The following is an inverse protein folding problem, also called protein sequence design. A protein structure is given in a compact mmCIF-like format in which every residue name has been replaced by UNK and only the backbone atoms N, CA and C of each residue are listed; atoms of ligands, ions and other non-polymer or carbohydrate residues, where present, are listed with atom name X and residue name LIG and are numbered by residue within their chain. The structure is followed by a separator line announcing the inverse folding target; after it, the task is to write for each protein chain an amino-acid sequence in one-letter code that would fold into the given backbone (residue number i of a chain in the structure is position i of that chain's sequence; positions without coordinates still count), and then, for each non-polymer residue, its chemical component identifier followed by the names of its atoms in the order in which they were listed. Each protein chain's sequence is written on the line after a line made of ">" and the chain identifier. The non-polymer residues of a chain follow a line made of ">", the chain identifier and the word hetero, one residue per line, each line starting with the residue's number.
data_IF_009242182554
#
_entry.id   IF_009242182554
#
_cell.length_a   1.000
_cell.length_b   1.000
_cell.length_c   1.000
_cell.angle_alpha   90.00
_cell.angle_beta   90.00
_cell.angle_gamma   90.00
#
_symmetry.space_group_name_H-M   'P 1'
#
loop_
_entity.id
_entity.type
_entity.pdbx_description
1 polymer ?
#
# COMPACT_ATOMS: atom_id res chain seq x y z
N UNK A 1 14.80 27.77 -73.46
CA UNK A 1 14.48 28.20 -72.03
C UNK A 1 13.79 26.43 -71.57
N UNK A 2 14.30 26.00 -70.84
CA UNK A 2 13.49 24.88 -69.95
C UNK A 2 12.60 25.59 -68.91
N UNK A 3 11.05 25.41 -68.78
CA UNK A 3 10.60 25.40 -67.30
C UNK A 3 11.02 24.58 -66.43
N UNK A 4 11.33 24.23 -65.47
CA UNK A 4 11.22 23.90 -64.44
C UNK A 4 10.22 23.78 -63.54
N UNK A 5 9.11 22.95 -63.45
CA UNK A 5 8.10 22.90 -62.57
C UNK A 5 8.23 22.51 -61.45
N UNK A 6 8.25 23.21 -60.81
CA UNK A 6 8.17 22.98 -58.80
C UNK A 6 7.10 22.16 -58.69
N UNK A 7 7.27 20.98 -58.46
CA UNK A 7 5.74 20.92 -57.43
C UNK A 7 5.64 20.72 -55.80
N UNK A 8 5.27 21.62 -55.35
CA UNK A 8 4.93 21.56 -53.76
C UNK A 8 4.68 20.71 -53.16
N UNK A 9 4.93 19.91 -52.42
CA UNK A 9 4.30 18.87 -51.82
C UNK A 9 3.97 19.42 -50.50
N UNK A 10 2.92 19.39 -50.22
CA UNK A 10 2.11 20.10 -49.07
C UNK A 10 2.03 18.87 -47.81
N UNK A 11 3.35 18.96 -47.08
CA UNK A 11 3.00 17.72 -45.97
C UNK A 11 1.70 18.17 -45.52
N UNK A 12 0.38 17.42 -45.20
CA UNK A 12 -0.15 17.80 -44.44
C UNK A 12 0.02 16.79 -43.09
N UNK A 13 0.29 18.36 -42.15
CA UNK A 13 0.46 18.02 -40.71
C UNK A 13 -0.34 17.58 -40.02
N UNK A 14 -1.18 16.38 -39.83
CA UNK A 14 -2.07 15.64 -38.94
C UNK A 14 -2.01 16.12 -37.61
N UNK A 15 -2.76 16.99 -37.19
CA UNK A 15 -2.93 17.81 -35.83
C UNK A 15 -3.73 16.12 -35.03
N UNK A 16 -2.46 15.65 -34.30
CA UNK A 16 -3.05 14.54 -33.62
C UNK A 16 -3.96 15.55 -32.64
N UNK A 17 -5.30 15.48 -32.93
CA UNK A 17 -6.52 16.03 -31.45
C UNK A 17 -5.59 15.02 -30.40
N UNK A 18 -5.86 15.84 -29.33
CA UNK A 18 -5.56 15.75 -27.85
C UNK A 18 -6.77 14.84 -27.56
N UNK A 19 -6.58 13.46 -26.76
CA UNK A 19 -7.93 12.54 -26.74
C UNK A 19 -8.41 12.43 -25.02
N UNK A 20 -9.21 12.92 -24.81
CA UNK A 20 -9.81 13.35 -23.35
C UNK A 20 -10.99 11.96 -23.04
N UNK A 21 -11.06 11.77 -21.50
CA UNK A 21 -11.69 10.96 -21.04
C UNK A 21 -13.33 11.99 -21.12
N UNK A 22 -14.32 10.68 -20.62
CA UNK A 22 -14.18 9.20 -20.52
C UNK A 22 -13.64 8.30 -22.12
N UNK A 23 -13.43 7.44 -22.22
CA UNK A 23 -13.51 6.57 -23.31
C UNK A 23 -14.49 5.47 -22.82
N UNK A 24 -15.73 5.61 -23.18
CA UNK A 24 -16.47 4.41 -23.73
C UNK A 24 -16.50 3.67 -25.03
N UNK A 25 -15.32 3.79 -25.82
CA UNK A 25 -15.21 3.10 -27.28
C UNK A 25 -16.41 3.07 -27.92
N UNK A 26 -17.22 3.32 -27.80
CA UNK A 26 -18.99 3.48 -28.54
C UNK A 26 -18.35 4.31 -30.07
N UNK A 27 -17.33 5.47 -30.18
CA UNK A 27 -16.91 5.51 -31.84
C UNK A 27 -15.88 5.15 -31.81
N UNK A 28 -14.75 5.64 -32.61
CA UNK A 28 -13.53 5.78 -32.95
C UNK A 28 -12.55 6.73 -32.04
N UNK A 29 -11.45 5.77 -31.44
CA UNK A 29 -10.82 6.17 -30.69
C UNK A 29 -9.45 6.27 -30.98
N UNK A 30 -8.82 7.67 -31.51
CA UNK A 30 -8.03 7.85 -32.22
C UNK A 30 -6.64 7.15 -30.70
N UNK A 31 -5.15 6.98 -31.49
CA UNK A 31 -4.22 7.18 -30.84
C UNK A 31 -4.23 5.64 -29.92
N UNK A 32 -5.08 4.58 -30.22
CA UNK A 32 -5.18 3.05 -29.70
C UNK A 32 -3.85 2.23 -30.45
N UNK A 33 -3.32 1.89 -29.93
CA UNK A 33 -1.95 1.24 -30.50
C UNK A 33 -1.49 -0.35 -29.55
N UNK A 34 -1.80 -0.94 -29.96
CA UNK A 34 -0.82 -2.76 -29.38
C UNK A 34 -0.08 -2.56 -29.65
N UNK A 35 0.97 -2.82 -28.48
CA UNK A 35 2.62 -3.05 -28.08
C UNK A 35 3.05 -4.42 -27.90
N UNK A 36 4.49 -4.90 -28.03
CA UNK A 36 4.97 -5.64 -27.71
C UNK A 36 4.06 -6.96 -27.63
N UNK A 37 3.68 -7.40 -28.69
CA UNK A 37 2.47 -8.77 -29.06
C UNK A 37 1.61 -8.75 -28.41
N UNK A 38 1.00 -7.64 -28.26
CA UNK A 38 -0.62 -7.24 -28.01
C UNK A 38 -1.10 -6.31 -29.25
N UNK A 39 -2.54 -6.48 -29.51
CA UNK A 39 -3.54 -5.85 -30.08
C UNK A 39 -4.57 -5.22 -29.24
N UNK A 40 -4.89 -3.95 -29.80
CA UNK A 40 -5.75 -3.32 -29.47
C UNK A 40 -6.66 -2.27 -30.14
N UNK A 41 -7.99 -3.39 -30.20
CA UNK A 41 -9.15 -2.92 -30.85
C UNK A 41 -10.53 -2.61 -30.40
N UNK A 42 -11.47 -1.71 -31.13
CA UNK A 42 -12.40 -1.64 -30.90
C UNK A 42 -13.52 -3.03 -31.32
N UNK A 43 -14.22 -3.56 -30.59
CA UNK A 43 -15.10 -4.45 -30.72
C UNK A 43 -16.42 -4.85 -30.27
N UNK A 44 -17.61 -5.06 -30.76
CA UNK A 44 -18.44 -5.59 -29.99
C UNK A 44 -18.65 -6.36 -28.61
N UNK A 45 -19.21 -5.63 -27.78
CA UNK A 45 -19.75 -5.92 -26.56
C UNK A 45 -19.90 -7.60 -26.11
N UNK A 46 -18.82 -8.24 -25.63
CA UNK A 46 -19.04 -9.95 -25.16
C UNK A 46 -20.26 -10.21 -24.32
N UNK A 47 -20.41 -9.07 -23.74
CA UNK A 47 -21.79 -9.43 -22.30
C UNK A 47 -22.17 -8.23 -21.80
N UNK A 48 -23.79 -7.86 -22.36
CA UNK A 48 -24.37 -6.61 -21.77
C UNK A 48 -24.79 -6.76 -20.33
N UNK A 49 -24.70 -8.14 -19.46
CA UNK A 49 -24.80 -8.15 -18.64
C UNK A 49 -23.75 -7.35 -17.74
N UNK A 50 -24.12 -6.24 -16.70
CA UNK A 50 -22.89 -5.22 -16.59
C UNK A 50 -22.31 -4.38 -17.09
N UNK A 51 -22.63 -4.21 -18.48
CA UNK A 51 -22.15 -3.03 -19.11
C UNK A 51 -23.05 -3.22 -20.32
N UNK A 52 -24.01 -2.10 -20.31
CA UNK A 52 -24.81 -1.33 -21.80
C UNK A 52 -24.13 -1.59 -23.09
N UNK A 53 -22.49 -0.87 -23.31
CA UNK A 53 -22.56 -0.35 -24.45
C UNK A 53 -22.31 -1.37 -25.52
N UNK A 54 -22.40 -0.64 -26.63
CA UNK A 54 -22.53 -1.48 -27.86
C UNK A 54 -20.85 -2.09 -28.39
N UNK A 55 -20.07 -1.63 -27.96
CA UNK A 55 -19.15 -1.41 -28.53
C UNK A 55 -17.91 -1.50 -26.91
N UNK A 56 -16.61 -1.85 -27.13
CA UNK A 56 -15.86 -2.01 -26.35
C UNK A 56 -14.47 -2.10 -26.77
N UNK A 57 -13.81 -1.98 -25.72
CA UNK A 57 -12.09 -1.99 -26.30
C UNK A 57 -11.48 -3.53 -26.26
N UNK A 58 -11.02 -4.08 -26.99
CA UNK A 58 -10.20 -5.34 -26.57
C UNK A 58 -8.74 -5.30 -27.22
N UNK A 59 -8.33 -5.97 -25.58
CA UNK A 59 -7.04 -6.50 -25.97
C UNK A 59 -7.03 -7.98 -25.75
N UNK A 60 -5.88 -8.12 -26.83
CA UNK A 60 -5.54 -9.65 -26.83
C UNK A 60 -3.77 -9.71 -26.98
N UNK A 61 -3.39 -10.34 -25.94
CA UNK A 61 -2.28 -10.89 -25.65
C UNK A 61 -1.52 -12.20 -26.27
N UNK A 62 -0.98 -11.52 -27.22
CA UNK A 62 -1.00 -12.60 -28.62
C UNK A 62 0.21 -13.95 -27.59
N UNK A 63 0.22 -15.34 -28.55
CA UNK A 63 0.77 -16.14 -27.85
C UNK A 63 2.73 -15.44 -28.12
N UNK A 64 3.70 -15.92 -27.49
CA UNK A 64 4.75 -15.48 -26.95
C UNK A 64 5.03 -14.13 -26.88
N UNK A 65 3.88 -13.26 -26.82
CA UNK A 65 4.30 -11.81 -26.59
C UNK A 65 4.71 -11.20 -25.35
N UNK A 66 5.74 -10.04 -25.44
CA UNK A 66 6.37 -9.96 -24.17
C UNK A 66 5.71 -10.12 -22.50
N UNK A 67 6.46 -9.88 -21.87
CA UNK A 67 5.84 -9.52 -20.28
C UNK A 67 4.59 -8.70 -20.35
N UNK A 68 5.61 -7.39 -20.69
CA UNK A 68 5.07 -6.18 -20.61
C UNK A 68 3.90 -5.58 -21.74
N UNK A 69 3.57 -6.98 -22.64
CA UNK A 69 2.64 -6.81 -23.82
C UNK A 69 1.32 -6.19 -23.77
N UNK A 70 0.86 -4.91 -24.36
CA UNK A 70 -0.78 -4.36 -23.34
C UNK A 70 -1.05 -3.43 -24.78
N UNK A 71 -2.12 -2.48 -24.40
CA UNK A 71 -2.54 -1.47 -25.17
C UNK A 71 -2.35 0.02 -24.60
N UNK A 72 -2.46 0.71 -25.53
CA UNK A 72 -1.49 2.10 -25.37
C UNK A 72 -2.55 3.30 -25.97
N UNK A 73 -3.20 4.41 -25.32
CA UNK A 73 -3.72 5.26 -26.00
C UNK A 73 -3.28 6.61 -25.51
N UNK A 74 -2.89 7.30 -26.98
CA UNK A 74 -1.54 8.33 -27.17
C UNK A 74 -2.16 9.73 -26.76
N UNK A 75 -1.30 10.14 -25.99
CA UNK A 75 -1.86 11.74 -25.86
C UNK A 75 -2.81 12.23 -25.25
N UNK A 76 -3.73 11.21 -24.10
CA UNK A 76 -4.61 11.43 -23.34
C UNK A 76 -4.61 12.28 -22.32
N UNK A 77 -5.85 13.82 -22.92
CA UNK A 77 -5.17 15.35 -22.13
C UNK A 77 -6.29 15.36 -21.31
N UNK A 78 -6.04 16.47 -19.97
CA UNK A 78 -6.85 16.75 -19.27
C UNK A 78 -6.84 15.84 -17.95
N UNK A 79 -5.59 14.72 -17.85
CA UNK A 79 -5.55 14.32 -16.76
C UNK A 79 -4.94 15.34 -15.38
N UNK A 80 -5.41 15.09 -14.45
CA UNK A 80 -5.86 15.78 -13.26
C UNK A 80 -5.91 15.13 -11.70
N UNK A 81 -4.47 14.65 -11.29
CA UNK A 81 -4.23 13.68 -10.21
C UNK A 81 -4.21 14.49 -8.78
N UNK A 82 -4.31 15.67 -9.13
CA UNK A 82 -3.96 16.89 -8.20
C UNK A 82 -4.89 17.29 -6.34
N UNK A 83 -6.10 16.40 -7.02
CA UNK A 83 -7.27 16.54 -5.85
C UNK A 83 -7.71 15.22 -5.55
N UNK A 84 -8.37 14.88 -4.46
CA UNK A 84 -8.61 14.06 -4.29
C UNK A 84 -10.44 13.26 -5.22
N UNK A 85 -10.98 14.67 -5.53
CA UNK A 85 -12.15 14.48 -6.41
C UNK A 85 -11.97 13.80 -8.04
N UNK A 86 -10.24 13.11 -8.29
CA UNK A 86 -9.75 13.00 -9.53
C UNK A 86 -8.55 12.21 -9.34
N UNK A 87 -8.27 12.07 -8.14
CA UNK A 87 -7.24 10.92 -7.70
C UNK A 87 -7.59 9.46 -8.29
N UNK A 88 -8.57 9.14 -8.74
CA UNK A 88 -8.67 7.75 -9.07
C UNK A 88 -9.20 7.81 -10.97
N UNK A 89 -8.50 6.54 -11.15
CA UNK A 89 -8.99 5.79 -12.81
C UNK A 89 -9.90 4.64 -11.99
N UNK A 90 -11.20 4.60 -12.90
CA UNK A 90 -11.96 3.83 -13.06
C UNK A 90 -12.01 3.15 -14.61
N UNK A 91 -12.23 1.33 -14.35
CA UNK A 91 -12.26 1.19 -15.70
C UNK A 91 -12.90 -0.37 -15.49
N UNK A 92 -14.27 -0.78 -16.38
CA UNK A 92 -14.28 -1.50 -16.53
C UNK A 92 -13.94 -2.81 -17.26
N UNK A 93 -13.96 -4.02 -16.82
CA UNK A 93 -12.93 -4.77 -16.83
C UNK A 93 -14.04 -5.95 -17.47
N UNK A 94 -13.59 -6.98 -18.65
CA UNK A 94 -14.18 -8.39 -18.63
C UNK A 94 -13.16 -8.94 -19.53
N UNK A 95 -12.92 -10.22 -18.27
CA UNK A 95 -11.96 -11.59 -18.68
C UNK A 95 -11.84 -12.86 -18.26
N UNK A 96 -12.15 -13.69 -18.93
CA UNK A 96 -12.27 -15.23 -18.49
C UNK A 96 -11.24 -15.58 -17.60
N UNK A 97 -10.17 -15.09 -18.15
CA UNK A 97 -8.61 -15.22 -17.19
C UNK A 97 -8.94 -15.61 -15.61
N UNK A 98 -8.45 -16.47 -14.76
CA UNK A 98 -8.73 -17.24 -13.69
C UNK A 98 -8.99 -14.95 -12.77
N UNK A 99 -9.81 -15.44 -11.56
CA UNK A 99 -9.56 -14.24 -10.53
C UNK A 99 -8.22 -13.81 -10.12
N UNK A 100 -7.43 -12.84 -9.28
CA UNK A 100 -6.91 -12.63 -8.95
C UNK A 100 -5.97 -12.16 -9.98
N UNK A 101 -6.43 -11.97 -11.52
CA UNK A 101 -5.77 -11.50 -12.76
C UNK A 101 -4.81 -9.91 -12.56
N UNK A 102 -3.88 -9.66 -12.51
CA UNK A 102 -3.35 -8.74 -12.71
C UNK A 102 -3.77 -7.51 -13.82
N UNK A 103 -4.42 -6.55 -13.38
CA UNK A 103 -4.39 -5.45 -14.52
C UNK A 103 -3.59 -4.10 -13.82
N UNK A 104 -2.99 -3.84 -15.17
CA UNK A 104 -1.80 -2.35 -14.80
C UNK A 104 -2.62 -1.73 -15.46
N UNK A 105 -1.89 0.04 -14.85
CA UNK A 105 -2.73 0.87 -15.62
C UNK A 105 -1.14 1.45 -15.22
N UNK A 106 -0.50 2.38 -16.45
CA UNK A 106 0.44 2.86 -16.49
C UNK A 106 0.27 4.24 -17.48
N UNK A 107 0.83 5.89 -16.57
CA UNK A 107 0.76 6.76 -17.08
C UNK A 107 2.07 7.24 -17.57
N UNK A 108 2.68 7.27 -18.81
CA UNK A 108 3.78 8.00 -19.74
C UNK A 108 4.11 8.83 -20.04
N UNK A 109 5.31 9.53 -19.60
CA UNK A 109 5.55 10.89 -20.32
C UNK A 109 4.69 12.07 -19.65
N UNK A 110 5.09 12.91 -18.99
CA UNK A 110 6.85 13.10 -19.23
C UNK A 110 7.01 12.57 -17.91
N UNK A 111 6.23 11.94 -16.80
CA UNK A 111 6.13 10.96 -15.67
C UNK A 111 5.67 9.86 -15.65
N UNK A 112 6.66 8.93 -15.00
CA UNK A 112 5.87 7.65 -14.63
C UNK A 112 4.87 7.19 -13.77
N UNK A 113 3.91 6.93 -14.20
CA UNK A 113 3.26 6.52 -12.50
C UNK A 113 2.74 5.37 -12.58
N UNK A 114 2.13 4.25 -12.32
CA UNK A 114 2.01 2.71 -12.37
C UNK A 114 1.02 2.44 -11.02
N UNK A 115 -0.07 1.75 -11.60
CA UNK A 115 -1.10 1.28 -9.90
C UNK A 115 -1.77 0.03 -10.78
N UNK A 116 -1.74 -0.95 -9.77
CA UNK A 116 -2.17 -2.64 -10.41
C UNK A 116 -3.67 -2.43 -9.63
N UNK A 117 -4.47 -3.27 -10.63
CA UNK A 117 -5.81 -3.84 -9.63
C UNK A 117 -6.11 -5.02 -10.07
N UNK A 118 -6.82 -6.02 -9.44
CA UNK A 118 -6.97 -7.34 -9.27
C UNK A 118 -8.22 -7.98 -9.80
N UNK A 119 -8.30 -8.60 -10.85
CA UNK A 119 -9.97 -9.06 -10.79
C UNK A 119 -10.74 -10.00 -9.83
N UNK A 120 -11.71 -9.63 -9.69
CA UNK A 120 -12.14 -10.16 -8.32
C UNK A 120 -13.55 -11.38 -8.97
N UNK A 121 -14.08 -11.12 -10.26
CA UNK A 121 -14.82 -12.16 -10.94
C UNK A 121 -13.90 -12.97 -12.39
N UNK A 122 -15.10 -13.87 -12.73
CA UNK A 122 -13.85 -14.06 -14.35
C UNK A 122 -15.32 -14.48 -15.22
N UNK A 123 -15.09 -13.88 -16.18
CA UNK A 123 -16.49 -14.23 -17.09
C UNK A 123 -17.83 -13.29 -16.97
N UNK A 124 -17.47 -12.23 -15.98
CA UNK A 124 -18.42 -10.88 -15.98
C UNK A 124 -17.67 -9.97 -16.45
N UNK A 125 -18.58 -8.85 -16.19
CA UNK A 125 -17.86 -7.45 -15.89
C UNK A 125 -17.26 -6.90 -14.96
N UNK A 126 -16.69 -6.24 -14.26
CA UNK A 126 -16.28 -5.33 -13.37
C UNK A 126 -15.73 -4.11 -13.33
N UNK A 127 -15.56 -3.59 -12.04
CA UNK A 127 -15.19 -2.18 -12.22
C UNK A 127 -13.94 -2.26 -11.92
N UNK A 128 -12.83 -1.83 -12.06
CA UNK A 128 -11.77 -1.82 -11.19
C UNK A 128 -10.94 -0.08 -11.22
N UNK A 129 -10.40 0.40 -10.16
CA UNK A 129 -10.06 1.03 -9.91
C UNK A 129 -8.80 1.59 -9.49
N UNK A 130 -7.82 2.35 -10.20
CA UNK A 130 -6.79 2.62 -9.67
C UNK A 130 -5.88 4.12 -9.09
N UNK A 131 -5.79 3.97 -8.07
CA UNK A 131 -5.58 5.06 -7.54
C UNK A 131 -4.20 5.66 -7.34
N UNK A 132 -3.94 6.89 -8.08
CA UNK A 132 -2.53 7.29 -9.04
C UNK A 132 -2.01 8.06 -7.40
N UNK A 133 -2.67 8.28 -6.17
CA UNK A 133 -2.25 9.19 -4.91
C UNK A 133 -2.03 10.51 -5.53
N UNK A 134 -1.34 11.04 -4.66
CA UNK A 134 -0.90 12.41 -5.08
C UNK A 134 0.54 12.33 -4.73
N UNK A 135 1.97 13.16 -5.89
CA UNK A 135 1.04 13.43 -6.78
C UNK A 135 1.46 12.61 -7.87
N UNK A 136 0.50 12.34 -9.00
CA UNK A 136 0.60 11.72 -10.29
C UNK A 136 0.80 12.71 -11.44
N UNK A 137 1.39 12.19 -12.61
CA UNK A 137 1.27 12.61 -13.62
C UNK A 137 0.31 14.16 -13.93
N UNK A 138 0.11 15.31 -14.35
CA UNK A 138 -1.19 15.84 -14.86
C UNK A 138 -0.37 15.88 -16.64
N UNK A 139 -1.30 17.12 -17.31
CA UNK A 139 -1.53 17.54 -18.34
C UNK A 139 -1.72 15.79 -19.32
N UNK A 140 -1.15 16.22 -20.33
CA UNK A 140 -0.98 14.92 -21.71
C UNK A 140 -0.11 14.19 -21.38
N UNK A 141 -0.48 12.78 -21.30
CA UNK A 141 -0.10 11.52 -20.95
C UNK A 141 -0.08 10.72 -21.66
N UNK A 142 0.19 9.29 -22.11
CA UNK A 142 0.20 7.96 -22.82
C UNK A 142 -0.79 7.37 -21.48
N UNK A 143 -1.91 6.78 -21.91
CA UNK A 143 -2.51 5.65 -20.95
C UNK A 143 -2.05 4.70 -21.57
N UNK A 144 -1.76 3.74 -20.64
CA UNK A 144 -1.00 2.16 -21.03
C UNK A 144 -2.04 1.61 -20.42
N UNK A 145 -2.48 0.60 -20.64
CA UNK A 145 -3.29 -0.77 -20.09
C UNK A 145 -1.92 -2.28 -20.43
N UNK A 146 -2.01 -2.70 -18.99
CA UNK A 146 -1.27 -4.00 -19.49
C UNK A 146 -1.74 -5.24 -18.55
N UNK A 147 -2.41 -5.64 -19.42
CA UNK A 147 -3.11 -7.26 -18.67
C UNK A 147 -1.98 -7.87 -18.77
N UNK A 148 -2.59 -8.68 -17.10
CA UNK A 148 -1.17 -10.06 -16.93
C UNK A 148 0.22 -9.77 -16.92
N UNK A 149 0.84 -8.05 -16.61
CA UNK A 149 2.34 -8.07 -16.66
C UNK A 149 2.59 -9.30 -16.03
N UNK A 150 4.28 -9.07 -16.54
CA UNK A 150 5.18 -10.38 -16.23
C UNK A 150 5.18 -11.38 -16.62
N UNK A 151 3.83 -12.05 -17.09
CA UNK A 151 3.59 -13.00 -17.56
C UNK A 151 3.42 -13.62 -19.03
N UNK A 152 4.14 -13.95 -20.01
CA UNK A 152 4.29 -13.70 -20.98
C UNK A 152 2.90 -14.30 -22.06
N UNK A 153 2.65 -13.99 -23.22
CA UNK A 153 1.54 -14.05 -23.97
C UNK A 153 1.15 -15.35 -24.10
N UNK A 154 -0.30 -15.83 -23.77
CA UNK A 154 -1.07 -16.91 -24.55
C UNK A 154 -2.41 -16.65 -25.02
N UNK A 155 -2.54 -15.74 -25.68
CA UNK A 155 -3.53 -16.05 -26.45
C UNK A 155 -4.55 -15.58 -25.51
N UNK A 156 -4.37 -14.29 -24.32
CA UNK A 156 -5.48 -13.96 -23.61
C UNK A 156 -6.25 -12.73 -23.78
N UNK A 157 -7.31 -12.65 -23.60
CA UNK A 157 -8.33 -11.69 -23.99
C UNK A 157 -8.58 -11.32 -22.83
N UNK A 158 -8.94 -9.64 -22.89
CA UNK A 158 -9.53 -8.56 -22.25
C UNK A 158 -10.06 -7.67 -22.92
N UNK A 159 -11.40 -7.02 -22.13
CA UNK A 159 -12.11 -6.49 -23.14
C UNK A 159 -12.14 -5.43 -22.08
N UNK A 160 -12.39 -4.14 -22.03
CA UNK A 160 -11.88 -2.76 -21.25
C UNK A 160 -12.79 -1.64 -21.98
N UNK A 161 -14.02 -0.94 -21.11
CA UNK A 161 -14.35 -0.35 -21.36
C UNK A 161 -14.57 1.06 -19.96
N UNK A 162 -15.74 2.13 -20.77
CA UNK A 162 -15.88 3.15 -19.33
C UNK A 162 -14.72 3.40 -18.18
N UNK A 163 -13.88 3.81 -19.19
CA UNK A 163 -12.55 4.42 -18.85
C UNK A 163 -13.11 5.83 -17.90
N UNK A 164 -12.61 6.21 -17.02
CA UNK A 164 -12.99 7.41 -16.65
C UNK A 164 -12.20 8.00 -15.07
N UNK A 165 -12.01 9.42 -15.34
CA UNK A 165 -10.92 10.31 -13.60
C UNK A 165 -12.75 10.07 -12.85
N UNK A 166 -12.22 9.56 -11.83
CA UNK A 166 -13.30 9.62 -10.30
C UNK A 166 -12.65 9.88 -9.17
N UNK A 167 -13.53 10.21 -7.92
CA UNK A 167 -13.20 10.98 -6.70
C UNK A 167 -12.33 9.61 -6.18
N UNK A 168 -11.34 9.76 -5.13
CA UNK A 168 -10.65 9.38 -4.63
C UNK A 168 -10.43 9.70 -2.71
N UNK A 169 -9.71 8.12 -2.52
CA UNK A 169 -9.38 9.03 -1.11
C UNK A 169 -7.74 8.94 -1.00
N UNK A 170 -7.57 10.69 -1.06
CA UNK A 170 -5.70 10.47 -0.84
C UNK A 170 -5.29 9.95 0.06
N UNK A 171 -4.45 8.85 0.13
CA UNK A 171 -3.61 8.59 0.73
C UNK A 171 -2.92 9.18 1.41
N UNK A 172 -3.07 9.86 2.66
CA UNK A 172 -2.15 10.56 3.50
C UNK A 172 -0.70 10.18 3.64
N UNK A 173 0.34 10.50 3.18
CA UNK A 173 1.73 10.02 3.32
C UNK A 173 1.79 9.98 5.03
N UNK A 174 2.45 8.48 5.40
CA UNK A 174 2.42 8.12 6.67
C UNK A 174 3.53 9.24 7.38
N UNK A 175 3.81 9.33 8.32
CA UNK A 175 4.10 10.13 9.38
C UNK A 175 6.01 9.29 9.48
N UNK A 176 5.59 7.87 9.05
CA UNK A 176 6.74 6.92 9.93
C UNK A 176 6.01 5.62 10.41
N UNK A 177 7.08 4.91 10.55
CA UNK A 177 7.05 3.54 11.48
C UNK A 177 6.11 3.97 12.50
N UNK A 178 5.30 2.97 13.46
CA UNK A 178 4.86 1.36 12.64
C UNK A 178 3.97 1.44 11.65
N UNK A 179 4.16 0.56 10.67
CA UNK A 179 3.33 0.13 9.10
C UNK A 179 2.87 -1.06 10.01
N UNK A 180 1.98 -1.40 10.02
CA UNK A 180 0.65 -2.22 10.17
C UNK A 180 -0.45 -2.20 9.25
N UNK A 181 -1.39 -3.03 8.96
CA UNK A 181 -2.39 -3.18 8.26
C UNK A 181 -3.73 -3.18 8.82
N UNK A 182 -3.73 -2.90 9.99
CA UNK A 182 -4.57 -2.89 10.78
C UNK A 182 -5.91 -1.41 10.85
N UNK A 183 -5.17 -0.62 11.10
CA UNK A 183 -5.62 0.71 10.62
C UNK A 183 -4.74 1.99 9.83
N UNK A 184 -5.32 2.50 8.93
CA UNK A 184 -4.36 3.37 8.37
C UNK A 184 -3.39 3.41 7.35
N UNK A 185 -3.08 1.74 7.07
CA UNK A 185 -2.28 1.13 5.91
C UNK A 185 -2.76 0.67 5.23
N UNK A 186 -2.56 0.78 3.87
CA UNK A 186 -3.04 0.07 2.49
C UNK A 186 -1.79 0.14 1.63
N UNK A 187 -2.30 -0.66 0.91
CA UNK A 187 -1.33 -0.84 -0.18
C UNK A 187 -1.49 0.51 -0.67
N UNK A 188 -2.33 1.15 -1.04
CA UNK A 188 -1.95 2.79 -1.98
C UNK A 188 -0.56 3.25 -0.92
N UNK A 189 -0.14 2.80 -0.12
CA UNK A 189 0.83 3.52 0.51
C UNK A 189 2.05 3.46 -0.06
N UNK A 190 2.22 1.88 -0.65
CA UNK A 190 3.52 1.48 -1.38
C UNK A 190 3.37 1.94 -3.18
N UNK A 191 4.51 2.06 -3.31
CA UNK A 191 4.99 1.89 -4.95
C UNK A 191 5.61 1.22 -5.03
N UNK A 192 4.98 0.10 -6.21
CA UNK A 192 5.99 -1.56 -6.93
C UNK A 192 6.38 -0.37 -7.57
N UNK A 193 7.63 -1.45 -7.87
CA UNK A 193 8.57 -1.41 -9.05
C UNK A 193 9.40 -2.69 -9.64
N UNK A 194 9.30 -2.50 -10.87
CA UNK A 194 9.45 -3.91 -11.77
C UNK A 194 8.65 -4.63 -11.62
N UNK A 195 9.40 -6.13 -11.56
CA UNK A 195 8.29 -7.24 -11.46
C UNK A 195 7.53 -7.84 -10.01
N UNK A 196 7.24 -6.80 -9.40
CA UNK A 196 7.05 -7.26 -8.08
C UNK A 196 5.55 -6.21 -7.56
N UNK A 197 4.37 -7.05 -7.23
CA UNK A 197 3.24 -6.25 -6.81
C UNK A 197 2.62 -6.70 -5.40
N UNK A 198 1.94 -5.61 -4.95
CA UNK A 198 1.87 -5.45 -3.55
C UNK A 198 0.07 -5.48 -2.88
N UNK A 199 -0.16 -6.19 -2.29
CA UNK A 199 -1.90 -5.77 -2.03
C UNK A 199 -1.98 -5.57 -0.53
N UNK A 200 -3.20 -5.10 -0.13
CA UNK A 200 -3.29 -5.77 1.23
C UNK A 200 -4.92 -6.56 1.43
N UNK A 201 -4.27 -7.75 2.24
CA UNK A 201 -6.00 -8.83 2.45
C UNK A 201 -5.69 -9.24 3.88
N UNK A 202 -6.45 -9.99 4.16
CA UNK A 202 -6.83 -10.49 5.26
C UNK A 202 -6.05 -11.45 5.66
N UNK A 203 -5.03 -11.70 6.33
CA UNK A 203 -4.13 -12.39 7.32
C UNK A 203 -4.21 -14.05 6.71
N UNK A 204 -3.71 -14.44 6.01
CA UNK A 204 -4.00 -15.97 6.25
C UNK A 204 -3.47 -17.12 6.92
N UNK A 205 -2.76 -16.75 7.77
CA UNK A 205 -2.41 -17.49 8.83
C UNK A 205 -2.37 -16.70 10.38
N UNK A 206 -3.69 -16.67 10.82
CA UNK A 206 -3.50 -15.98 12.06
C UNK A 206 -2.81 -16.68 13.26
N UNK A 207 -2.11 -16.13 14.09
CA UNK A 207 -1.81 -17.41 15.00
C UNK A 207 -0.92 -16.79 16.40
N UNK A 208 -0.55 -17.14 17.23
CA UNK A 208 0.46 -16.54 18.29
C UNK A 208 1.41 -15.44 18.19
N UNK A 209 1.88 -15.68 16.98
CA UNK A 209 3.10 -14.84 16.39
C UNK A 209 2.54 -13.83 15.61
N UNK A 210 1.42 -13.66 14.87
CA UNK A 210 0.86 -12.68 14.03
C UNK A 210 -0.88 -12.57 14.16
N UNK A 211 -1.55 -12.11 15.44
CA UNK A 211 -2.63 -12.43 15.75
C UNK A 211 -3.08 -10.63 14.46
N UNK A 212 -2.73 -10.00 13.60
CA UNK A 212 -3.40 -9.13 12.66
C UNK A 212 -4.56 -9.83 12.19
N UNK A 213 -5.62 -8.88 11.92
CA UNK A 213 -6.67 -9.43 11.14
C UNK A 213 -6.12 -9.09 9.33
N UNK A 214 -5.21 -8.13 9.28
CA UNK A 214 -4.47 -7.95 7.61
C UNK A 214 -3.05 -7.59 7.40
N UNK A 215 -3.03 -7.94 6.16
CA UNK A 215 -1.22 -8.11 6.46
C UNK A 215 -1.13 -7.22 5.36
N UNK A 216 0.27 -7.24 4.37
CA UNK A 216 0.68 -6.79 2.97
C UNK A 216 0.96 -8.56 2.57
N UNK A 217 0.85 -8.26 0.92
CA UNK A 217 1.25 -9.04 0.35
C UNK A 217 2.07 -8.64 -0.59
N UNK A 218 3.43 -9.06 -1.00
CA UNK A 218 4.05 -9.38 -2.17
C UNK A 218 4.16 -10.37 -2.83
N UNK A 219 3.85 -10.28 -4.12
CA UNK A 219 3.99 -11.46 -5.20
C UNK A 219 5.04 -10.76 -6.03
N UNK A 220 6.55 -11.80 -6.46
CA UNK A 220 7.29 -11.19 -7.45
C UNK A 220 6.94 -12.10 -8.63
N UNK A 221 6.97 -11.71 -10.15
CA UNK A 221 6.88 -12.67 -11.30
C UNK A 221 8.00 -12.27 -11.73
N UNK A 222 8.24 -13.03 -13.31
CA UNK A 222 9.17 -12.46 -13.84
C UNK A 222 9.54 -11.20 -15.03
N UNK A 223 10.81 -11.15 -14.62
CA UNK A 223 10.90 -9.52 -15.32
C UNK A 223 12.43 -9.33 -14.21
N UNK A 224 12.42 -8.22 -13.34
CA UNK A 224 13.84 -7.78 -12.43
C UNK A 224 13.88 -8.91 -11.65
N UNK A 225 15.13 -8.77 -11.03
CA UNK A 225 15.60 -10.02 -10.21
C UNK A 225 15.40 -8.96 -8.97
N UNK A 226 15.66 -7.41 -9.00
CA UNK A 226 15.37 -6.62 -7.72
C UNK A 226 14.16 -5.92 -7.98
N UNK A 227 12.46 -6.65 -8.45
CA UNK A 227 11.60 -6.48 -7.71
C UNK A 227 10.91 -6.21 -6.76
N UNK A 228 10.05 -5.35 -6.41
CA UNK A 228 9.93 -4.97 -4.67
C UNK A 228 8.68 -3.87 -4.37
N UNK A 229 8.19 -3.18 -3.60
CA UNK A 229 7.64 -2.64 -3.08
C UNK A 229 8.42 -1.41 -2.13
N UNK A 230 8.04 -0.08 -2.01
CA UNK A 230 7.93 0.78 -1.28
C UNK A 230 7.54 1.73 -0.35
N UNK A 231 7.30 2.01 0.88
CA UNK A 231 6.31 3.29 1.36
C UNK A 231 7.62 4.15 1.57
N UNK A 232 7.46 5.53 1.34
CA UNK A 232 7.78 6.92 1.49
C UNK A 232 7.37 7.88 2.71
N UNK A 233 7.92 8.10 3.81
CA UNK A 233 6.95 8.45 5.03
C UNK A 233 7.44 10.03 4.66
N UNK A 234 7.04 10.53 5.42
CA UNK A 234 6.74 12.14 5.87
C UNK A 234 8.00 12.72 6.28
N UNK A 235 8.52 12.05 7.44
CA UNK A 235 9.57 11.93 8.63
C UNK A 235 10.47 10.91 7.65
N UNK A 236 11.90 11.36 8.32
CA UNK A 236 12.82 10.59 8.10
C UNK A 236 12.94 9.41 8.95
N UNK A 237 13.38 8.07 8.62
CA UNK A 237 13.50 6.87 9.40
C UNK A 237 14.44 7.34 10.77
N UNK A 238 14.36 6.90 11.85
CA UNK A 238 15.24 7.34 12.90
C UNK A 238 16.37 6.03 13.41
N UNK A 239 17.64 6.11 12.70
CA UNK A 239 18.32 5.18 12.94
C UNK A 239 19.33 5.36 13.92
N UNK A 240 18.95 7.18 14.69
CA UNK A 240 19.76 7.55 15.71
C UNK A 240 19.58 6.90 17.08
N UNK A 241 18.42 6.75 17.49
CA UNK A 241 17.78 6.70 18.37
C UNK A 241 17.20 4.99 18.19
N UNK A 242 17.03 4.71 17.54
CA UNK A 242 16.39 3.53 16.87
C UNK A 242 17.08 2.62 15.42
N UNK A 243 18.14 2.34 15.81
CA UNK A 243 18.63 1.35 14.79
C UNK A 243 18.00 0.57 14.14
N UNK A 244 17.28 -0.48 14.63
CA UNK A 244 17.12 -1.66 14.36
C UNK A 244 15.44 -1.65 14.19
N UNK A 245 15.69 -2.02 12.65
CA UNK A 245 13.73 -2.17 12.18
C UNK A 245 13.44 -3.88 12.28
N UNK A 246 12.43 -4.31 12.82
CA UNK A 246 11.73 -5.49 12.82
C UNK A 246 10.82 -5.72 12.03
N UNK A 247 10.55 -6.47 11.39
CA UNK A 247 9.04 -7.25 10.63
C UNK A 247 8.73 -8.72 10.40
N UNK A 248 7.41 -8.43 10.42
CA UNK A 248 6.83 -10.24 10.72
C UNK A 248 7.25 -10.30 9.36
N UNK A 249 7.58 -11.97 8.54
CA UNK A 249 7.69 -12.31 7.29
C UNK A 249 6.48 -13.70 7.52
N UNK A 250 6.04 -14.06 6.36
CA UNK A 250 5.40 -15.57 5.85
C UNK A 250 5.30 -16.18 4.87
N UNK A 251 5.99 -17.09 4.66
CA UNK A 251 6.43 -17.71 3.43
C UNK A 251 6.58 -18.87 2.97
N UNK A 252 5.72 -19.74 1.98
CA UNK A 252 6.43 -20.60 1.54
C UNK A 252 7.37 -21.26 0.74
N UNK A 253 8.24 -20.02 0.89
CA UNK A 253 10.10 -19.65 0.51
C UNK A 253 10.47 -21.05 0.86
N UNK A 254 11.59 -21.48 0.20
CA UNK A 254 12.52 -22.28 1.18
C UNK A 254 13.17 -21.84 2.14
N UNK A 255 13.71 -22.13 3.57
CA UNK A 255 14.48 -21.93 4.80
C UNK A 255 15.46 -21.06 3.94
N UNK A 256 16.40 -20.07 4.37
CA UNK A 256 17.36 -19.38 3.78
C UNK A 256 17.14 -18.32 2.65
N UNK A 257 15.81 -18.25 2.67
CA UNK A 257 15.05 -17.04 1.68
C UNK A 257 15.78 -15.49 2.05
N UNK A 258 16.31 -15.22 1.18
CA UNK A 258 17.16 -13.28 1.31
C UNK A 258 15.18 -12.65 1.62
N UNK A 259 15.09 -11.59 2.66
CA UNK A 259 14.49 -10.87 3.06
C UNK A 259 15.16 -9.51 2.88
N UNK A 260 15.15 -8.42 2.40
CA UNK A 260 16.02 -7.51 2.28
C UNK A 260 15.21 -6.12 2.48
N UNK A 261 15.38 -5.12 3.37
CA UNK A 261 15.41 -3.91 3.83
C UNK A 261 16.27 -2.44 3.20
N UNK A 262 15.89 -1.59 2.14
CA UNK A 262 16.66 -1.08 2.22
C UNK A 262 15.83 0.76 2.12
N UNK A 263 16.67 1.40 3.31
CA UNK A 263 16.02 2.39 3.55
C UNK A 263 17.06 3.59 2.24
N UNK A 264 16.16 4.42 1.78
CA UNK A 264 16.60 5.12 0.44
C UNK A 264 15.93 6.98 0.76
N UNK A 265 16.91 7.59 -0.02
CA UNK A 265 17.11 8.71 -0.80
C UNK A 265 17.14 9.14 -1.56
N UNK A 266 16.24 10.04 -2.54
CA UNK A 266 17.14 9.78 -3.89
C UNK A 266 18.80 9.97 -4.39
N UNK A 267 18.57 8.90 -5.60
CA UNK A 267 20.11 8.22 -6.25
C UNK A 267 20.66 7.57 -4.58
N UNK A 268 20.05 7.27 -3.75
CA UNK A 268 21.20 6.27 -2.80
C UNK A 268 20.21 5.72 -1.78
N UNK A 269 20.72 4.85 -1.57
CA UNK A 269 19.88 3.63 -0.20
C UNK A 269 21.35 2.60 0.30
N UNK A 270 20.70 2.32 1.49
CA UNK A 270 21.45 1.65 2.41
C UNK A 270 20.62 0.08 2.46
N UNK A 271 21.15 -0.76 2.52
CA UNK A 271 20.73 -2.28 2.36
C UNK A 271 20.93 -3.42 3.43
N UNK A 272 20.04 -3.95 4.01
CA UNK A 272 19.83 -4.73 5.57
C UNK A 272 19.58 -6.03 4.46
N UNK A 273 19.95 -7.50 4.79
CA UNK A 273 19.73 -8.47 3.95
C UNK A 273 19.68 -9.99 5.00
N UNK A 274 18.34 -10.18 5.89
CA UNK A 274 18.61 -11.14 6.38
C UNK A 274 17.69 -12.13 6.10
N UNK A 275 17.98 -13.94 6.44
CA UNK A 275 16.95 -14.82 5.62
C UNK A 275 16.15 -15.31 6.65
N UNK A 276 15.53 -15.75 6.15
CA UNK A 276 14.26 -16.58 6.00
C UNK A 276 14.83 -18.24 7.17
N UNK A 277 14.14 -17.88 8.24
CA UNK A 277 14.49 -19.35 9.18
C UNK A 277 13.34 -20.20 9.44
N UNK A 278 11.85 -19.74 8.95
CA UNK A 278 10.65 -20.51 9.03
C UNK A 278 10.20 -20.59 7.88
N UNK A 279 9.51 -21.86 7.59
CA UNK A 279 8.59 -21.86 5.94
C UNK A 279 7.60 -21.97 6.42
N UNK A 280 6.12 -21.63 5.82
CA UNK A 280 4.61 -21.21 5.89
C UNK A 280 4.24 -21.20 7.56
N UNK A 281 5.24 -20.50 8.14
CA UNK A 281 5.07 -19.76 9.71
C UNK A 281 5.58 -18.37 9.74
N UNK A 282 4.50 -17.74 10.66
CA UNK A 282 5.19 -16.08 10.72
C UNK A 282 6.43 -16.45 11.81
N UNK A 283 7.37 -15.64 11.27
CA UNK A 283 8.59 -14.77 11.97
C UNK A 283 9.14 -13.98 11.80
N UNK A 284 9.92 -13.31 13.13
CA UNK A 284 10.67 -11.64 13.34
C UNK A 284 11.65 -11.54 12.48
N UNK A 285 12.03 -10.71 11.47
CA UNK A 285 13.09 -10.54 11.41
C UNK A 285 13.71 -9.35 11.36
N UNK A 286 14.75 -9.19 12.04
CA UNK A 286 15.20 -8.51 12.49
C UNK A 286 16.35 -7.21 11.46
N UNK A 287 16.14 -6.43 11.41
CA UNK A 287 17.31 -5.19 10.35
C UNK A 287 18.33 -4.71 10.93
N UNK A 288 19.62 -4.15 11.08
CA UNK A 288 20.20 -3.60 12.09
C UNK A 288 20.61 -2.76 10.68
N UNK A 289 20.22 -1.08 11.09
CA UNK A 289 20.60 -0.09 10.33
C UNK A 289 21.63 0.74 11.32
N UNK A 290 22.41 0.25 12.12
CA UNK A 290 23.38 1.19 12.84
C UNK A 290 24.40 1.70 11.76
N UNK A 291 24.43 2.89 12.10
CA UNK A 291 25.32 3.85 11.34
C UNK A 291 25.06 4.29 9.85
N UNK A 292 23.16 3.54 9.93
CA UNK A 292 23.01 4.56 8.73
C UNK A 292 22.69 5.88 8.69
N UNK A 293 22.78 6.83 7.24
CA UNK A 293 21.87 8.19 7.05
C UNK A 293 20.87 8.42 7.88
N UNK A 294 20.50 9.49 8.69
CA UNK A 294 19.56 9.56 9.48
C UNK A 294 18.54 10.44 8.11
N UNK A 295 18.78 10.83 7.04
CA UNK A 295 17.84 11.45 5.63
C UNK A 295 17.42 10.80 5.05
N UNK A 296 16.50 9.81 5.45
CA UNK A 296 16.11 8.84 4.65
C UNK A 296 14.48 8.77 4.87
N UNK A 297 13.82 9.24 4.27
CA UNK A 297 12.51 8.91 4.24
C UNK A 297 11.95 7.74 3.51
N UNK A 298 12.11 6.79 2.64
CA UNK A 298 11.90 5.44 2.37
C UNK A 298 12.27 4.45 2.63
N UNK A 299 11.31 3.55 2.71
CA UNK A 299 12.12 2.21 3.19
C UNK A 299 10.84 1.16 1.76
N UNK A 300 11.94 0.27 0.95
CA UNK A 300 11.77 -0.19 0.02
C UNK A 300 12.21 -1.89 0.55
N UNK A 301 10.94 -3.01 0.01
CA UNK A 301 11.00 -3.86 0.24
C UNK A 301 11.34 -5.18 -0.81
N UNK A 302 12.14 -6.33 -0.34
CA UNK A 302 12.99 -7.01 -1.76
C UNK A 302 13.03 -8.47 -1.02
N UNK A 303 11.94 -9.32 -2.00
CA UNK A 303 12.16 -10.45 -1.00
C UNK A 303 13.03 -11.43 -2.41
N UNK A 304 13.36 -12.32 -1.64
CA UNK A 304 14.39 -13.74 -2.59
C UNK A 304 15.36 -12.68 -3.15
N UNK A 305 15.85 -11.50 -2.88
CA UNK A 305 16.73 -10.74 -3.73
C UNK A 305 17.93 -10.80 -3.20
N UNK A 306 19.04 -11.36 -4.30
CA UNK A 306 20.25 -11.63 -4.08
C UNK A 306 20.79 -10.97 -4.95
N UNK A 307 21.96 -9.78 -4.54
CA UNK A 307 22.80 -8.57 -5.60
C UNK A 307 23.50 -9.66 -6.85
N UNK A 308 23.42 -9.16 -7.65
CA UNK A 308 24.12 -9.81 -9.24
C UNK A 308 23.78 -11.77 -9.89
N UNK A 309 22.23 -12.11 -8.83
CA UNK A 309 21.81 -12.97 -9.51
C UNK A 309 20.82 -12.91 -10.22
N UNK A 310 20.27 -13.80 -11.52
CA UNK A 310 19.42 -13.41 -11.97
C UNK A 310 17.97 -14.20 -11.82
N UNK A 311 17.61 -14.20 -10.58
CA UNK A 311 16.98 -15.17 -9.62
C UNK A 311 15.44 -13.90 -9.86
N UNK A 312 14.24 -14.56 -10.55
CA UNK A 312 13.30 -13.79 -10.56
C UNK A 312 12.21 -14.49 -10.17
N UNK A 313 11.23 -13.57 -9.56
CA UNK A 313 9.58 -14.66 -9.56
C UNK A 313 9.01 -15.09 -10.59
N UNK A 314 8.03 -16.35 -10.78
CA UNK A 314 7.23 -16.53 -11.15
C UNK A 314 5.72 -16.38 -10.72
N UNK A 315 5.54 -16.03 -10.03
CA UNK A 315 4.44 -15.16 -9.16
C UNK A 315 3.51 -16.92 -8.81
N UNK A 316 3.97 -17.71 -8.20
CA UNK A 316 3.82 -19.15 -7.61
C UNK A 316 3.72 -18.72 -5.80
N UNK A 317 3.74 -19.66 -5.16
CA UNK A 317 3.27 -19.46 -3.77
C UNK A 317 4.62 -19.17 -3.10
N UNK A 318 6.05 -19.75 -3.62
CA UNK A 318 7.33 -19.40 -3.21
C UNK A 318 7.79 -18.13 -3.80
N UNK A 319 7.33 -17.63 -4.36
CA UNK A 319 7.01 -16.06 -4.86
C UNK A 319 6.47 -15.62 -4.17
N UNK A 320 5.75 -15.66 -2.75
CA UNK A 320 4.91 -14.75 -2.47
C UNK A 320 5.21 -14.85 -1.17
N UNK A 321 5.55 -13.57 -0.52
CA UNK A 321 5.66 -12.94 0.73
C UNK A 321 4.68 -12.48 1.36
N UNK A 322 3.99 -12.79 2.94
CA UNK A 322 3.34 -11.71 3.43
C UNK A 322 4.40 -11.00 4.61
N UNK A 323 3.68 -10.43 5.01
CA UNK A 323 4.88 -8.81 5.83
C UNK A 323 3.50 -8.24 6.79
N UNK A 324 3.84 -7.95 7.48
CA UNK A 324 3.05 -6.94 8.47
C UNK A 324 4.19 -6.36 10.11
N UNK A 325 4.09 -5.81 10.33
CA UNK A 325 4.28 -5.12 12.03
C UNK A 325 5.58 -4.48 11.76
N UNK A 326 6.25 -3.76 10.46
CA UNK A 326 7.24 -2.85 10.15
C UNK A 326 7.30 -2.13 11.03
N UNK A 327 8.20 -2.33 11.98
CA UNK A 327 8.45 -1.21 13.65
C UNK A 327 10.22 -1.29 13.85
N UNK A 328 10.20 -0.24 14.87
CA UNK A 328 11.47 -0.14 15.29
C UNK A 328 11.68 -1.46 16.21
N UNK A 329 12.58 -1.95 16.75
CA UNK A 329 12.16 -3.11 17.60
C UNK A 329 12.19 -2.75 19.17
N UNK A 330 12.52 -1.49 18.97
CA UNK A 330 11.80 -1.47 21.07
C UNK A 330 10.91 -0.73 20.97
N UNK A 331 10.04 -0.28 19.65
CA UNK A 331 8.81 0.77 19.70
C UNK A 331 7.58 -0.60 19.89
N UNK A 332 6.81 -0.27 21.02
CA UNK A 332 5.83 -1.13 20.83
C UNK A 332 4.95 -1.01 19.53
N UNK A 333 4.25 -2.02 19.16
CA UNK A 333 2.95 -1.50 17.93
C UNK A 333 2.37 -1.28 18.40
N UNK A 334 1.50 0.30 17.44
CA UNK A 334 0.54 1.19 18.34
C UNK A 334 -0.47 0.75 18.73
N UNK A 335 -1.14 1.42 18.95
CA UNK A 335 -2.62 1.95 19.31
C UNK A 335 -2.69 1.91 20.90
N UNK A 336 -1.96 1.43 21.44
CA UNK A 336 -1.80 1.61 23.15
C UNK A 336 0.00 1.26 22.87
N UNK A 337 0.49 2.59 23.13
CA UNK A 337 1.87 2.15 24.38
C UNK A 337 1.21 1.13 25.48
N UNK A 338 2.08 0.27 25.55
CA UNK A 338 2.63 -0.32 26.79
C UNK A 338 3.32 0.70 27.18
N UNK A 339 2.49 1.25 27.83
CA UNK A 339 3.38 2.95 28.62
C UNK A 339 4.07 1.78 29.38
N UNK A 340 5.50 1.56 29.73
CA UNK A 340 6.48 1.27 30.63
C UNK A 340 5.41 1.85 31.71
N UNK A 341 4.53 1.01 32.52
CA UNK A 341 3.22 1.15 33.63
C UNK A 341 4.32 2.34 34.48
N UNK A 342 4.10 3.57 33.83
CA UNK A 342 4.43 5.27 35.05
C UNK A 342 3.92 4.98 35.75
N UNK A 343 2.47 4.61 35.85
CA UNK A 343 1.58 4.25 37.05
C UNK A 343 1.33 2.98 37.02
N UNK A 344 0.77 2.11 37.95
CA UNK A 344 -0.14 1.10 38.19
C UNK A 344 -1.07 0.91 38.86
N UNK A 345 -2.37 0.35 38.54
CA UNK A 345 -3.15 0.45 39.21
C UNK A 345 -4.47 -0.80 39.89
N UNK A 346 -3.90 -0.65 41.44
CA UNK A 346 -4.74 -2.16 41.85
C UNK A 346 -5.26 -1.96 42.95
N UNK A 347 -6.50 -2.90 43.03
CA UNK A 347 -6.89 -4.23 42.39
C UNK A 347 -7.58 -3.54 40.92
N UNK A 348 -7.66 -3.97 40.16
CA UNK A 348 -8.50 -3.11 38.79
C UNK A 348 -8.77 -4.35 38.52
N UNK A 349 -10.20 -5.07 38.25
CA UNK A 349 -11.95 -4.62 39.01
C UNK A 349 -11.45 -4.09 40.74
N UNK A 350 -12.14 -3.78 41.16
CA UNK A 350 -12.25 -3.44 42.42
C UNK A 350 -14.11 -3.12 42.87
N UNK A 351 -14.26 -3.63 44.38
CA UNK A 351 -15.19 -3.40 44.70
C UNK A 351 -15.43 -1.94 45.93
N UNK A 352 -14.18 -1.82 46.61
CA UNK A 352 -13.84 -0.96 47.72
C UNK A 352 -12.77 0.15 47.43
N UNK A 353 -11.63 -0.24 46.94
CA UNK A 353 -10.54 0.92 46.53
C UNK A 353 -9.80 0.84 45.49
N UNK A 354 -9.33 1.90 44.76
CA UNK A 354 -7.71 1.54 43.88
C UNK A 354 -6.62 1.86 44.60
N UNK A 355 -6.29 1.70 44.45
CA UNK A 355 -4.50 1.88 44.89
C UNK A 355 -3.47 2.29 43.33
N UNK A 356 -2.92 3.17 43.45
CA UNK A 356 -2.14 4.28 41.97
C UNK A 356 -1.12 3.87 42.58
N UNK A 357 -0.17 3.47 42.21
CA UNK A 357 1.22 3.53 42.43
C UNK A 357 1.85 4.37 41.22
N UNK A 358 2.83 5.39 41.70
CA UNK A 358 3.57 6.62 41.22
C UNK A 358 5.17 5.74 42.00
N UNK A 359 5.94 4.84 40.55
CA UNK A 359 6.95 4.45 40.79
C UNK A 359 8.15 5.57 40.83
N UNK A 360 7.82 6.86 40.43
CA UNK A 360 8.41 7.79 39.98
C UNK A 360 8.78 8.77 42.26
N UNK A 361 9.45 9.26 42.24
CA UNK A 361 9.50 10.50 43.34
C UNK A 361 9.15 11.74 43.35
N UNK A 362 8.77 12.12 42.60
CA UNK A 362 8.16 13.14 41.85
C UNK A 362 6.44 13.07 42.03
N UNK A 363 6.10 14.25 42.77
CA UNK A 363 4.63 14.04 42.49
C UNK A 363 3.80 14.19 41.73
N UNK A 364 2.47 13.78 41.58
CA UNK A 364 1.61 13.32 40.60
C UNK A 364 0.01 13.66 40.70
N UNK A 365 -0.56 14.53 39.90
CA UNK A 365 -2.09 14.31 39.79
C UNK A 365 -2.77 13.44 39.50
N UNK A 366 -3.98 13.14 39.94
CA UNK A 366 -4.40 11.70 39.48
C UNK A 366 -5.67 12.49 39.37
N UNK A 367 -6.85 11.85 38.19
CA UNK A 367 -8.07 12.88 38.35
C UNK A 367 -9.14 11.69 37.62
N UNK A 368 -9.94 11.03 38.05
CA UNK A 368 -10.88 9.96 37.87
C UNK A 368 -12.27 10.65 37.13
N UNK A 369 -12.75 9.99 35.83
CA UNK A 369 -13.62 10.50 35.06
C UNK A 369 -14.28 9.68 34.52
N UNK A 370 -16.14 9.80 34.56
CA UNK A 370 -17.34 8.74 34.03
C UNK A 370 -17.01 8.73 32.42
N UNK A 371 -17.48 7.69 31.88
CA UNK A 371 -17.35 7.63 30.05
C UNK A 371 -18.23 8.73 29.82
N UNK A 372 -18.44 10.00 30.28
CA UNK A 372 -19.40 10.87 29.83
C UNK A 372 -18.06 12.53 30.11
N UNK A 373 -17.18 12.02 30.55
CA UNK A 373 -16.37 13.02 30.54
C UNK A 373 -16.70 13.58 32.04
N UNK A 374 -17.15 13.56 32.81
CA UNK A 374 -17.29 14.12 34.27
C UNK A 374 -16.32 14.08 35.36
N UNK A 375 -15.63 14.69 35.55
CA UNK A 375 -14.67 14.66 36.68
C UNK A 375 -15.17 14.15 37.92
N UNK A 376 -14.85 13.32 38.29
CA UNK A 376 -15.41 12.60 39.90
C UNK A 376 -14.71 12.53 40.99
N UNK A 377 -13.57 12.71 40.92
CA UNK A 377 -12.33 12.69 41.58
C UNK A 377 -11.15 13.43 41.20
N UNK A 378 -10.03 14.24 41.90
CA UNK A 378 -8.99 14.70 42.01
C UNK A 378 -7.95 14.67 43.06
N UNK A 379 -6.93 14.39 43.10
CA UNK A 379 -5.81 14.68 44.35
C UNK A 379 -4.40 14.84 43.40
N UNK A 380 -4.17 15.79 44.38
CA UNK A 380 -2.25 16.00 44.33
C UNK A 380 -1.21 15.59 45.15
N UNK A 381 -0.25 14.34 45.10
CA UNK A 381 -0.28 13.70 45.61
C UNK A 381 1.69 13.27 45.72
N UNK A 382 2.55 13.57 46.66
CA UNK A 382 3.23 13.08 46.56
C UNK A 382 4.34 11.80 47.20
N UNK A 383 3.02 11.05 47.12
CA UNK A 383 3.32 9.69 47.83
C UNK A 383 3.70 8.70 46.42
N UNK A 384 4.44 7.78 46.64
CA UNK A 384 4.53 6.19 46.13
C UNK A 384 3.46 5.82 45.16
N UNK A 385 2.50 5.86 46.65
CA UNK A 385 1.41 5.55 46.70
C UNK A 385 -0.10 5.73 47.11
N UNK A 386 -1.15 6.05 46.43
CA UNK A 386 -1.81 6.40 46.93
C UNK A 386 -3.17 6.14 46.86
N UNK A 387 -4.15 5.58 47.62
CA UNK A 387 -5.01 5.10 47.54
C UNK A 387 -6.56 5.76 47.65
N UNK A 388 -7.47 5.40 46.81
CA UNK A 388 -9.13 5.90 46.68
C UNK A 388 -10.30 5.15 46.69
N UNK A 389 -10.43 5.81 47.65
CA UNK A 389 -11.66 4.69 47.99
C UNK A 389 -12.99 5.45 47.04
N UNK A 390 -12.80 3.42 46.63
CA UNK A 390 -14.43 3.37 45.58
C UNK A 390 -15.35 3.05 45.73
N UNK A 391 -15.89 3.29 47.53
CA UNK A 391 -17.42 2.92 47.82
C UNK A 391 -18.05 3.70 47.52
N UNK A 392 -17.79 4.93 47.26
CA UNK A 392 -19.01 5.88 46.78
C UNK A 392 -19.23 5.93 44.81
N UNK A 393 -18.57 5.04 44.38
CA UNK A 393 -18.61 5.39 42.61
C UNK A 393 -19.40 4.33 42.56
N UNK A 394 -20.34 4.07 41.62
CA UNK A 394 -21.29 2.92 40.98
C UNK A 394 -20.32 2.13 40.47
N UNK A 395 -20.82 0.79 40.16
CA UNK A 395 -20.64 -0.09 39.74
C UNK A 395 -20.59 -0.09 38.11
N UNK A 396 -19.31 0.57 37.53
CA UNK A 396 -19.34 0.82 36.25
C UNK A 396 -17.50 1.13 35.72
N UNK A 397 -17.49 0.98 34.26
CA UNK A 397 -16.00 1.84 34.04
C UNK A 397 -16.21 3.24 34.26
N UNK A 398 -14.56 3.70 34.81
CA UNK A 398 -14.23 4.98 34.73
C UNK A 398 -12.89 4.97 33.95
N UNK A 399 -12.09 6.22 33.97
CA UNK A 399 -11.14 7.19 33.08
C UNK A 399 -10.26 7.82 34.26
N UNK A 400 -8.84 7.05 34.81
CA UNK A 400 -8.15 7.77 35.56
C UNK A 400 -7.18 8.16 34.66
N UNK A 401 -7.16 9.80 34.86
CA UNK A 401 -5.77 10.37 34.09
C UNK A 401 -4.58 10.69 35.44
N UNK A 402 -3.68 10.06 35.34
CA UNK A 402 -2.48 10.50 36.17
C UNK A 402 -1.62 11.19 35.15
N UNK A 403 -0.62 12.13 35.89
CA UNK A 403 -0.15 12.91 34.97
C UNK A 403 1.33 13.10 36.75
N UNK A 404 2.78 13.49 36.27
CA UNK A 404 4.03 13.43 36.68
C UNK A 404 4.89 13.88 35.77
N UNK A 405 5.06 15.78 35.82
CA UNK A 405 5.83 16.49 35.17
C UNK A 405 5.19 15.92 33.77
N UNK A 406 6.46 15.13 33.03
CA UNK A 406 5.98 15.95 31.60
C UNK A 406 5.38 13.87 31.36
N UNK A 407 5.08 13.38 32.34
CA UNK A 407 4.49 12.27 31.87
C UNK A 407 3.13 11.77 31.93
N UNK A 408 2.32 11.19 31.19
CA UNK A 408 0.82 11.22 31.37
C UNK A 408 0.46 9.94 31.20
N UNK A 409 -0.82 8.92 31.83
CA UNK A 409 -0.97 8.17 32.07
C UNK A 409 -2.77 7.98 31.71
N UNK A 410 -3.24 7.36 31.40
CA UNK A 410 -4.67 6.95 31.17
C UNK A 410 -5.24 5.69 31.35
N UNK A 411 -5.82 5.39 32.85
CA UNK A 411 -5.77 3.68 32.74
C UNK A 411 -7.44 3.90 32.79
N UNK A 412 -8.00 2.50 32.30
CA UNK A 412 -9.29 2.32 32.63
C UNK A 412 -9.57 1.51 33.85
N UNK A 413 -10.23 2.15 34.73
CA UNK A 413 -10.74 1.54 35.96
C UNK A 413 -12.02 0.32 35.99
N UNK A 414 -12.12 -0.20 36.82
CA UNK A 414 -13.78 -1.31 36.71
C UNK A 414 -13.96 -1.46 38.35
N UNK A 415 -14.81 -0.48 38.42
CA UNK A 415 -15.79 -0.83 40.11
C UNK A 415 -16.90 -1.94 39.68
N UNK A 416 -16.89 -3.29 40.34
CA UNK A 416 -18.22 -4.18 40.79
C UNK A 416 -19.07 -3.81 41.79
#
# INVERSE_FOLDING_TARGET
>A
MKKIMITLLMAASVALSAQALPFDFESSTSGMVGYDGASFTIVANPSSAGNSSANVAKIVKVNAADLWAGGKITSVSSLNFTSASSSVLSMKVYTTQPVGTVIKVKLESPYTSEVDAVTTVSGAWETLTFDFGIPAPSGSVDLVIMPQPFTPGGGNTFFIDDIEQVAGVIATQRLGLPVTFESGTTARHFFDFESAIMTSLPNPDIDVDNGSANVGKIVRYLGAPYGGSKITFTNNLDFVNSPVITMKVWTSAPIGTNVTLKAEKPFWGEERSVQTTKTEEWETLSFDFTNAPTDMPTLALLFDFVAGSSNVGDGSATSTFYFDEIKYANVPLGGIEESKELFSVYPNPTSDKWTVRNPSSTGCTIQIFDLKGQQLYQVLTSSQSHTIDATDFAAGIYLAKIQSGANEQTVRLVKH
#
